data_IF_391135853243
#
_entry.id   IF_391135853243
#
_cell.length_a   1.000
_cell.length_b   1.000
_cell.length_c   1.000
_cell.angle_alpha   90.00
_cell.angle_beta   90.00
_cell.angle_gamma   90.00
#
_symmetry.space_group_name_H-M   'P 1'
#
loop_
_entity.id
_entity.type
_entity.pdbx_description
1 polymer ?
#
# COMPACT_ATOMS: atom_id res chain seq x y z
N UNK A 1 14.44 20.96 14.73
CA UNK A 1 15.08 19.64 15.72
C UNK A 1 14.14 19.23 16.52
N UNK A 2 13.17 18.23 17.05
CA UNK A 2 11.62 18.40 18.11
C UNK A 2 12.85 17.59 19.18
N UNK A 3 12.97 18.19 20.31
CA UNK A 3 13.63 18.00 21.29
C UNK A 3 12.79 16.92 21.76
N UNK A 4 13.84 15.45 21.48
CA UNK A 4 12.95 14.19 22.15
C UNK A 4 13.07 14.65 24.58
N UNK A 5 12.09 15.05 25.31
CA UNK A 5 12.47 14.87 26.38
C UNK A 5 13.59 13.91 26.78
N UNK A 6 14.56 14.13 27.97
CA UNK A 6 14.88 13.49 28.71
C UNK A 6 14.26 12.23 29.47
N UNK A 7 12.78 12.25 30.04
CA UNK A 7 11.97 11.51 30.26
C UNK A 7 12.19 10.80 28.81
N UNK A 8 11.41 10.76 27.84
CA UNK A 8 11.56 10.17 27.01
C UNK A 8 12.41 8.89 26.50
N UNK A 9 13.71 9.79 26.41
CA UNK A 9 14.97 8.89 26.14
C UNK A 9 15.19 7.54 27.44
N UNK A 10 14.58 8.02 28.45
CA UNK A 10 14.71 7.05 29.60
C UNK A 10 13.78 6.56 29.91
N UNK A 11 12.92 6.37 29.55
CA UNK A 11 11.68 5.23 28.95
C UNK A 11 12.00 4.40 27.65
N UNK A 12 13.13 4.75 26.90
CA UNK A 12 13.81 3.82 25.51
C UNK A 12 14.30 2.87 26.05
N UNK A 13 15.48 3.11 27.35
CA UNK A 13 16.57 2.47 27.27
C UNK A 13 16.38 1.96 28.92
N UNK A 14 15.20 2.45 30.25
CA UNK A 14 15.44 1.44 31.46
C UNK A 14 14.18 0.51 31.48
N UNK A 15 13.47 0.37 30.43
CA UNK A 15 12.24 -0.37 30.78
C UNK A 15 11.99 -1.11 29.58
N UNK A 16 12.30 -2.62 29.53
CA UNK A 16 11.48 -3.49 28.48
C UNK A 16 9.90 -4.21 29.28
N UNK A 17 8.86 -4.02 28.27
CA UNK A 17 9.04 -3.98 27.02
C UNK A 17 8.31 -2.48 26.81
N UNK A 18 8.74 -1.53 26.45
CA UNK A 18 7.80 -0.02 26.53
C UNK A 18 8.51 0.52 25.00
N UNK A 19 9.72 -0.26 24.11
CA UNK A 19 10.25 0.36 22.83
C UNK A 19 9.33 0.84 21.76
N UNK A 20 7.98 -0.57 22.14
CA UNK A 20 6.55 -0.32 20.65
C UNK A 20 5.93 0.34 20.59
N UNK A 21 5.90 1.29 21.82
CA UNK A 21 4.89 2.36 21.92
C UNK A 21 4.89 3.65 21.66
N UNK A 22 6.22 4.39 21.67
CA UNK A 22 6.94 5.23 21.45
C UNK A 22 7.49 5.31 20.27
N UNK A 23 8.01 3.91 19.99
CA UNK A 23 8.70 4.00 18.32
C UNK A 23 7.41 4.02 17.29
N UNK A 24 6.15 2.89 17.81
CA UNK A 24 5.13 3.35 16.80
C UNK A 24 4.49 5.23 16.91
N UNK A 25 4.58 5.53 18.01
CA UNK A 25 4.21 7.24 17.90
C UNK A 25 5.12 8.35 17.30
N UNK A 26 6.10 7.94 16.69
CA UNK A 26 6.91 8.58 16.14
C UNK A 26 7.09 8.23 14.76
N UNK A 27 7.16 6.39 14.54
CA UNK A 27 7.42 6.08 12.95
C UNK A 27 6.24 6.63 12.13
N UNK A 28 4.92 6.64 12.93
CA UNK A 28 3.59 7.10 12.54
C UNK A 28 2.78 8.27 12.61
N UNK A 29 2.85 8.87 11.79
CA UNK A 29 2.15 10.23 12.26
C UNK A 29 1.01 11.01 11.37
N UNK A 30 0.04 10.27 11.44
CA UNK A 30 -1.20 10.03 10.43
C UNK A 30 -1.62 11.67 10.74
N UNK A 31 -2.17 12.03 9.36
CA UNK A 31 -2.73 13.24 9.54
C UNK A 31 -4.02 13.50 9.91
N UNK A 32 -4.43 14.52 9.86
CA UNK A 32 -6.24 14.90 10.27
C UNK A 32 -6.58 14.50 8.78
N UNK A 33 -7.74 13.60 9.17
CA UNK A 33 -8.31 12.92 7.82
C UNK A 33 -8.78 14.14 6.52
N UNK A 34 -8.73 13.83 5.64
CA UNK A 34 -8.97 15.06 4.38
C UNK A 34 -9.87 14.63 3.68
N UNK A 35 -10.61 13.55 4.08
CA UNK A 35 -11.49 13.04 3.28
C UNK A 35 -12.68 12.29 4.36
N UNK A 36 -13.59 12.08 3.94
CA UNK A 36 -15.00 11.21 4.73
C UNK A 36 -15.85 10.50 3.48
N UNK A 37 -15.90 8.74 3.88
CA UNK A 37 -16.65 8.13 3.34
C UNK A 37 -18.43 8.53 3.69
N UNK A 38 -18.98 8.60 3.04
CA UNK A 38 -20.03 8.89 2.97
C UNK A 38 -21.10 7.97 1.89
N UNK A 39 -22.27 7.21 2.98
CA UNK A 39 -23.18 6.52 2.26
C UNK A 39 -23.98 6.97 1.44
N UNK A 40 -23.96 6.11 -0.05
CA UNK A 40 -24.37 6.31 -1.32
C UNK A 40 -26.30 6.37 -1.29
N UNK A 41 -27.01 6.91 -0.89
CA UNK A 41 -28.30 7.14 -1.02
C UNK A 41 -29.09 6.75 -2.30
N UNK A 42 -28.16 6.55 -3.48
CA UNK A 42 -29.09 6.32 -4.32
C UNK A 42 -28.71 4.46 -4.84
N UNK A 43 -27.88 4.01 -4.30
CA UNK A 43 -27.23 3.21 -4.23
C UNK A 43 -28.24 2.00 -3.87
N UNK A 44 -29.18 1.36 -5.04
CA UNK A 44 -30.32 0.70 -4.46
C UNK A 44 -29.56 -0.85 -4.78
N UNK A 45 -30.36 -1.94 -4.07
CA UNK A 45 -29.40 -3.30 -3.52
C UNK A 45 -28.56 -3.97 -5.20
N UNK A 46 -27.65 -4.38 -5.13
CA UNK A 46 -26.62 -4.53 -6.10
C UNK A 46 -27.84 -5.38 -7.10
N UNK A 47 -27.90 -5.15 -8.25
CA UNK A 47 -28.58 -5.77 -9.15
C UNK A 47 -27.35 -7.01 -9.49
N UNK A 48 -28.15 -8.47 -8.82
CA UNK A 48 -27.28 -9.56 -9.39
C UNK A 48 -27.64 -9.64 -10.85
N UNK A 49 -26.24 -10.08 -11.57
CA UNK A 49 -26.31 -10.02 -12.62
C UNK A 49 -27.24 -10.90 -13.31
N UNK A 50 -27.83 -10.55 -14.31
CA UNK A 50 -28.79 -11.19 -15.26
C UNK A 50 -28.11 -12.72 -15.70
N UNK A 51 -28.35 -13.63 -15.08
CA UNK A 51 -27.78 -14.99 -16.04
C UNK A 51 -29.42 -15.17 -16.53
N UNK A 52 -29.42 -15.10 -18.19
CA UNK A 52 -29.64 -15.94 -19.01
C UNK A 52 -29.66 -17.00 -18.72
N UNK A 53 -31.21 -18.00 -17.93
CA UNK A 53 -31.49 -19.35 -18.10
C UNK A 53 -31.35 -19.91 -19.56
N UNK A 54 -30.74 -20.91 -19.98
CA UNK A 54 -31.64 -22.39 -20.02
C UNK A 54 -31.23 -23.27 -19.49
N UNK A 55 -31.69 -24.13 -19.32
CA UNK A 55 -32.37 -24.75 -18.47
C UNK A 55 -31.50 -26.80 -19.18
N UNK A 56 -30.96 -27.22 -17.60
CA UNK A 56 -31.19 -29.08 -18.13
C UNK A 56 -30.50 -29.37 -16.41
N UNK A 57 -32.12 -30.29 -16.07
CA UNK A 57 -32.49 -31.18 -15.30
C UNK A 57 -30.96 -32.59 -14.70
N UNK A 58 -30.84 -32.63 -13.52
CA UNK A 58 -30.86 -33.08 -12.62
C UNK A 58 -30.57 -34.23 -11.41
N UNK A 59 -31.10 -33.99 -10.31
CA UNK A 59 -30.49 -34.42 -8.95
C UNK A 59 -29.21 -35.02 -8.23
N UNK A 60 -29.35 -34.77 -6.58
CA UNK A 60 -29.64 -35.22 -5.51
C UNK A 60 -28.77 -35.16 -4.46
N UNK A 61 -29.15 -34.86 -3.36
CA UNK A 61 -28.49 -35.28 -2.18
C UNK A 61 -27.49 -34.97 -1.41
N UNK A 62 -27.67 -33.53 -0.36
CA UNK A 62 -26.85 -34.24 0.84
C UNK A 62 -26.65 -32.99 1.34
N UNK A 63 -27.25 -32.90 2.25
CA UNK A 63 -27.25 -31.38 3.41
C UNK A 63 -25.87 -31.75 4.19
N UNK A 64 -25.00 -30.70 4.81
CA UNK A 64 -24.01 -30.51 5.42
C UNK A 64 -24.12 -28.71 5.90
N UNK A 65 -24.33 -28.74 7.54
CA UNK A 65 -24.78 -27.31 7.75
C UNK A 65 -23.41 -26.52 8.06
N UNK A 66 -23.47 -25.86 7.21
CA UNK A 66 -22.35 -24.49 7.57
C UNK A 66 -22.66 -23.80 7.87
N UNK A 67 -22.66 -23.20 8.95
CA UNK A 67 -22.90 -22.09 10.12
C UNK A 67 -22.56 -21.12 9.14
N UNK A 68 -23.62 -20.47 8.35
CA UNK A 68 -23.30 -18.53 7.85
C UNK A 68 -22.56 -17.37 8.54
N UNK A 69 -21.52 -17.00 8.19
CA UNK A 69 -20.88 -15.92 8.40
C UNK A 69 -21.61 -14.60 7.70
N UNK A 70 -22.43 -14.21 8.28
CA UNK A 70 -23.48 -13.15 7.62
C UNK A 70 -22.35 -11.91 6.85
N UNK A 71 -22.35 -12.55 5.70
CA UNK A 71 -21.97 -11.53 4.52
C UNK A 71 -22.62 -10.24 4.30
N UNK A 72 -22.80 -9.12 5.07
CA UNK A 72 -23.10 -7.75 4.74
C UNK A 72 -22.93 -7.48 3.62
N UNK A 73 -23.82 -6.97 3.41
CA UNK A 73 -24.15 -6.10 1.47
C UNK A 73 -23.20 -4.78 2.35
N UNK A 74 -22.35 -4.37 1.89
CA UNK A 74 -21.62 -3.05 1.99
C UNK A 74 -22.45 -2.22 1.42
N UNK A 75 -23.12 -1.19 1.48
CA UNK A 75 -23.15 -0.57 0.98
C UNK A 75 -22.24 0.39 0.02
N UNK A 76 -22.81 1.31 -0.99
CA UNK A 76 -21.57 1.60 -2.11
C UNK A 76 -21.41 3.27 -1.28
N UNK A 77 -20.03 3.67 -1.17
CA UNK A 77 -19.77 4.62 -0.66
C UNK A 77 -19.51 5.64 -1.70
N UNK A 78 -19.65 6.65 -0.97
CA UNK A 78 -19.31 8.48 -1.70
C UNK A 78 -17.93 8.55 -1.03
N UNK A 79 -17.30 9.12 -1.88
CA UNK A 79 -15.85 10.12 -1.39
C UNK A 79 -16.43 11.18 -1.43
N UNK A 80 -15.93 11.96 -0.22
CA UNK A 80 -16.64 12.90 0.22
C UNK A 80 -14.95 13.87 0.57
N UNK A 81 -14.21 14.91 -0.25
CA UNK A 81 -13.31 15.61 0.14
C UNK A 81 -13.39 16.66 0.98
N UNK A 82 -12.65 16.19 1.70
CA UNK A 82 -12.52 18.45 2.75
C UNK A 82 -11.60 19.09 1.81
N UNK A 83 -11.50 20.63 2.44
CA UNK A 83 -10.96 21.66 2.17
C UNK A 83 -9.15 21.16 1.96
N UNK A 84 -8.97 20.61 2.60
CA UNK A 84 -7.65 20.01 3.07
C UNK A 84 -7.14 19.55 2.47
N UNK A 85 -8.18 18.46 0.87
CA UNK A 85 -7.58 18.11 -0.18
C UNK A 85 -6.85 18.77 -1.17
N UNK A 86 -7.53 20.25 -1.01
CA UNK A 86 -7.00 21.15 -2.35
C UNK A 86 -6.90 20.86 -3.80
N UNK A 87 -7.80 19.31 -4.47
CA UNK A 87 -7.90 19.17 -5.97
C UNK A 87 -9.85 19.60 -6.07
N UNK A 88 -9.52 19.99 -7.13
CA UNK A 88 -10.93 20.29 -8.07
C UNK A 88 -11.08 18.66 -8.89
N UNK A 89 -11.66 17.70 -8.86
CA UNK A 89 -11.82 16.67 -9.68
C UNK A 89 -13.15 17.09 -10.71
N UNK A 90 -12.74 16.47 -11.87
CA UNK A 90 -13.91 16.62 -12.92
C UNK A 90 -14.98 15.06 -12.14
N UNK A 91 -16.11 15.41 -12.79
CA UNK A 91 -17.06 14.39 -12.11
C UNK A 91 -16.56 13.01 -13.03
N UNK A 92 -15.85 12.94 -13.99
CA UNK A 92 -15.41 11.97 -14.66
C UNK A 92 -14.45 10.98 -14.13
N UNK A 93 -13.57 11.72 -13.17
CA UNK A 93 -12.48 11.14 -12.49
C UNK A 93 -13.31 10.68 -11.31
N UNK A 94 -14.10 11.39 -10.85
CA UNK A 94 -14.93 10.70 -9.51
C UNK A 94 -15.47 9.22 -9.77
N UNK A 95 -16.19 9.06 -11.12
CA UNK A 95 -17.02 8.32 -11.48
C UNK A 95 -16.20 6.66 -11.85
N UNK A 96 -14.49 6.98 -12.00
CA UNK A 96 -13.39 6.02 -12.07
C UNK A 96 -12.80 5.17 -11.10
N UNK A 97 -13.32 6.11 -9.82
CA UNK A 97 -12.92 6.24 -8.37
C UNK A 97 -14.18 5.43 -7.55
N UNK A 98 -13.73 4.35 -7.07
CA UNK A 98 -14.64 3.34 -5.94
C UNK A 98 -13.81 3.43 -4.78
N UNK A 99 -14.67 3.84 -3.82
CA UNK A 99 -14.17 4.04 -2.51
C UNK A 99 -15.02 2.79 -1.47
N UNK A 100 -14.43 2.18 -0.05
CA UNK A 100 -14.69 1.03 0.24
C UNK A 100 -14.47 1.00 1.39
N UNK A 101 -14.83 -0.12 2.52
CA UNK A 101 -14.22 -0.04 3.49
C UNK A 101 -14.26 -1.80 3.40
N UNK A 102 -12.97 -2.04 4.22
CA UNK A 102 -12.46 -3.35 4.19
C UNK A 102 -12.24 -3.99 5.50
N UNK A 103 -12.54 -5.30 6.55
CA UNK A 103 -11.89 -5.24 7.65
C UNK A 103 -10.82 -6.40 7.75
N UNK A 104 -9.74 -5.69 8.31
CA UNK A 104 -8.25 -6.58 8.84
C UNK A 104 -8.78 -7.70 9.21
N UNK A 105 -7.63 -8.72 9.63
CA UNK A 105 -7.73 -9.95 10.56
C UNK A 105 -8.12 -9.58 12.17
N UNK A 106 -7.21 -8.26 12.64
CA UNK A 106 -7.32 -7.67 13.72
C UNK A 106 -8.83 -7.01 13.95
N UNK A 107 -9.33 -6.97 13.20
CA UNK A 107 -10.66 -6.31 13.08
C UNK A 107 -10.73 -4.69 13.19
N UNK A 108 -9.93 -4.11 12.82
CA UNK A 108 -10.34 -2.62 11.73
C UNK A 108 -10.82 -2.79 10.83
N UNK A 109 -11.69 -1.65 10.58
CA UNK A 109 -12.24 -1.40 9.38
C UNK A 109 -10.78 0.01 8.77
N UNK A 110 -10.47 -0.55 7.57
CA UNK A 110 -9.30 0.32 7.00
C UNK A 110 -9.95 0.75 5.49
N UNK A 111 -10.16 1.87 4.96
CA UNK A 111 -10.92 2.94 3.89
C UNK A 111 -9.82 2.36 2.72
N UNK A 112 -10.48 2.02 1.39
CA UNK A 112 -9.50 1.19 0.42
C UNK A 112 -10.35 2.43 -0.60
N UNK A 113 -9.54 2.55 -1.70
CA UNK A 113 -9.42 3.29 -2.86
C UNK A 113 -9.16 2.41 -4.05
N UNK A 114 -9.69 2.77 -5.15
CA UNK A 114 -9.60 1.78 -6.56
C UNK A 114 -10.15 2.64 -7.59
N UNK A 115 -8.83 3.48 -8.35
CA UNK A 115 -9.07 4.11 -9.34
C UNK A 115 -8.69 3.42 -10.98
N UNK A 116 -9.97 3.81 -11.85
CA UNK A 116 -9.94 3.03 -12.92
C UNK A 116 -8.86 3.81 -14.08
N UNK A 117 -7.64 4.04 -13.94
CA UNK A 117 -7.05 5.04 -14.66
C UNK A 117 -6.63 5.15 -16.06
N UNK A 118 -7.07 3.41 -16.47
CA UNK A 118 -6.86 3.64 -17.74
C UNK A 118 -7.83 2.02 -18.44
N UNK A 119 -8.40 2.43 -19.14
CA UNK A 119 -9.56 0.99 -19.83
C UNK A 119 -8.89 -0.05 -20.12
N UNK A 120 -7.48 0.05 -20.96
CA UNK A 120 -6.69 -0.84 -21.25
C UNK A 120 -5.07 -1.49 -20.68
N UNK A 121 -5.77 -0.93 -19.26
CA UNK A 121 -4.70 -1.19 -17.86
C UNK A 121 -4.65 -2.89 -17.84
N UNK A 122 -3.84 -3.11 -17.89
CA UNK A 122 -3.52 -4.53 -17.85
C UNK A 122 -3.01 -5.14 -15.83
N UNK A 123 -2.06 -4.07 -15.26
CA UNK A 123 -1.59 -3.92 -14.46
C UNK A 123 -2.75 -3.58 -13.50
N UNK A 124 -2.82 -3.76 -11.89
CA UNK A 124 -3.33 -2.97 -11.13
C UNK A 124 -2.10 -2.99 -10.10
N UNK A 125 -1.52 -1.47 -9.66
CA UNK A 125 -0.79 -1.24 -8.14
C UNK A 125 -1.57 -1.35 -7.44
N UNK A 126 -1.11 -2.59 -6.37
CA UNK A 126 -1.37 -2.34 -5.13
C UNK A 126 -0.48 -1.16 -4.53
N UNK A 127 -0.75 -0.16 -3.92
CA UNK A 127 0.29 1.24 -3.48
C UNK A 127 0.35 1.87 -1.85
N UNK A 128 0.99 1.55 -1.45
CA UNK A 128 1.50 1.76 -0.15
C UNK A 128 2.23 3.13 0.28
N UNK A 129 1.17 3.96 0.74
CA UNK A 129 1.61 5.18 0.44
C UNK A 129 2.58 5.74 1.64
N UNK A 130 2.97 7.14 1.67
CA UNK A 130 4.10 7.32 2.57
C UNK A 130 3.75 7.58 3.79
N UNK A 131 4.37 8.10 5.07
CA UNK A 131 3.98 8.28 6.20
C UNK A 131 3.06 10.01 6.07
N UNK A 132 2.25 10.49 7.00
CA UNK A 132 1.85 11.53 6.93
C UNK A 132 0.80 12.48 5.75
N UNK A 133 0.19 11.02 5.37
CA UNK A 133 -0.86 11.67 4.06
C UNK A 133 -1.44 10.18 4.21
N UNK A 134 -2.76 10.43 3.82
CA UNK A 134 -4.27 9.64 3.34
C UNK A 134 -4.32 9.73 1.98
N UNK A 135 -5.21 8.74 1.62
CA UNK A 135 -5.89 8.81 0.84
C UNK A 135 -6.08 9.73 -0.22
N UNK A 136 -7.11 10.51 0.58
CA UNK A 136 -7.90 11.98 0.38
C UNK A 136 -7.01 12.85 -0.80
N UNK A 137 -5.73 13.21 0.08
CA UNK A 137 -4.14 13.59 -0.26
C UNK A 137 -3.56 12.84 -1.38
N UNK A 138 -3.40 11.55 -1.72
CA UNK A 138 -2.81 10.62 -2.98
C UNK A 138 -3.48 11.04 -3.83
N UNK A 139 -5.06 11.03 -3.92
CA UNK A 139 -5.86 10.62 -4.65
C UNK A 139 -5.47 11.24 -6.45
N UNK A 140 -5.24 12.40 -6.11
CA UNK A 140 -4.50 13.59 -7.53
C UNK A 140 -3.72 12.40 -8.17
N UNK A 141 -2.55 12.45 -7.26
CA UNK A 141 -1.04 11.87 -7.65
C UNK A 141 -1.52 10.64 -7.93
N UNK A 142 -2.03 9.04 -7.49
CA UNK A 142 -3.05 8.01 -8.19
C UNK A 142 -3.17 8.57 -9.89
N UNK A 143 -3.91 9.16 -9.83
CA UNK A 143 -4.94 9.68 -11.30
C UNK A 143 -3.57 9.51 -12.08
N UNK A 144 -2.82 10.63 -11.63
CA UNK A 144 -1.80 11.46 -12.96
C UNK A 144 -1.06 9.80 -13.15
N UNK A 145 -0.54 9.34 -12.20
CA UNK A 145 0.39 7.82 -11.85
C UNK A 145 0.02 6.72 -12.66
N UNK A 146 -1.33 6.47 -12.51
CA UNK A 146 -2.17 5.93 -13.02
C UNK A 146 -2.18 5.34 -14.59
N UNK A 147 -2.27 7.15 -15.16
CA UNK A 147 -2.70 7.23 -16.25
C UNK A 147 -1.29 7.04 -17.32
N UNK A 148 0.05 7.86 -16.66
CA UNK A 148 1.25 7.64 -17.35
C UNK A 148 1.93 6.65 -17.30
N UNK A 149 1.31 5.49 -16.63
CA UNK A 149 2.05 4.32 -16.38
C UNK A 149 0.87 3.25 -17.20
N UNK A 150 -0.37 3.63 -17.57
CA UNK A 150 -1.23 2.38 -18.19
C UNK A 150 -1.76 1.63 -17.00
N UNK A 151 -1.69 1.86 -15.75
CA UNK A 151 -2.34 0.87 -14.74
C UNK A 151 -3.21 1.66 -13.69
N UNK A 152 -3.84 0.45 -13.28
CA UNK A 152 -4.96 0.99 -12.55
C UNK A 152 -4.40 1.10 -11.11
N UNK A 153 -5.15 2.42 -10.19
CA UNK A 153 -4.26 1.93 -8.67
C UNK A 153 -5.48 1.57 -7.69
N UNK A 154 -4.79 0.61 -6.73
CA UNK A 154 -5.46 0.28 -5.61
C UNK A 154 -4.64 0.93 -4.46
N UNK A 155 -5.47 1.50 -3.55
CA UNK A 155 -4.26 2.11 -2.16
C UNK A 155 -5.40 2.14 -0.64
N UNK A 156 -4.77 2.31 0.20
CA UNK A 156 -5.90 1.97 1.56
C UNK A 156 -4.90 2.85 2.34
N UNK A 157 -5.70 3.41 3.30
CA UNK A 157 -4.98 4.15 4.45
C UNK A 157 -4.85 2.85 5.71
N UNK A 158 -4.08 2.90 6.09
CA UNK A 158 -3.33 2.44 7.31
C UNK A 158 -4.21 2.30 8.57
N UNK A 159 -3.99 0.97 9.50
CA UNK A 159 -5.48 1.60 10.87
C UNK A 159 -4.80 2.94 11.55
N UNK A 160 -5.64 4.07 11.69
CA UNK A 160 -5.55 5.18 12.56
C UNK A 160 -5.14 6.10 11.64
N UNK A 161 -5.06 5.93 10.27
CA UNK A 161 -4.97 7.05 9.13
C UNK A 161 -6.23 7.28 8.69
N UNK A 162 -6.56 8.61 8.49
CA UNK A 162 -8.01 8.73 7.20
C UNK A 162 -9.15 8.35 7.73
N UNK A 163 -10.05 7.80 6.88
CA UNK A 163 -11.32 7.27 7.95
C UNK A 163 -10.76 5.41 8.54
N UNK A 164 -9.98 5.12 8.63
CA UNK A 164 -9.30 3.54 8.80
C UNK A 164 -8.93 3.78 10.80
N UNK A 165 -10.04 2.75 11.02
CA UNK A 165 -10.33 3.02 12.56
C UNK A 165 -9.04 1.98 13.35
N UNK A 166 -8.41 1.53 14.57
CA UNK A 166 -7.53 1.52 15.25
C UNK A 166 -6.42 2.29 15.85
N UNK A 167 -5.48 1.63 15.64
CA UNK A 167 -4.00 2.26 16.12
C UNK A 167 -2.82 2.18 14.90
N UNK A 168 -1.84 2.99 14.68
CA UNK A 168 -1.03 2.71 13.54
C UNK A 168 0.18 1.97 14.55
N UNK A 169 0.39 0.56 13.59
CA UNK A 169 1.44 -0.45 14.67
C UNK A 169 1.77 -1.23 13.66
N UNK A 170 2.76 -1.87 13.73
CA UNK A 170 3.39 -2.49 12.91
C UNK A 170 2.60 -3.75 12.42
N UNK A 171 2.10 -4.28 13.79
CA UNK A 171 1.25 -5.72 13.50
C UNK A 171 0.09 -5.23 12.53
N UNK A 172 -0.28 -3.94 12.91
CA UNK A 172 -1.81 -3.45 11.97
C UNK A 172 -1.91 -3.40 10.65
N UNK A 173 -0.25 -2.76 10.67
CA UNK A 173 -0.27 -2.26 8.98
C UNK A 173 0.18 -3.85 7.84
N UNK A 174 0.91 -4.68 8.52
CA UNK A 174 0.60 -6.02 7.97
C UNK A 174 -1.05 -6.48 7.79
N UNK A 175 -1.63 -6.54 8.87
CA UNK A 175 -2.95 -7.32 8.52
C UNK A 175 -3.91 -6.34 7.95
N UNK A 176 -3.59 -4.86 7.42
CA UNK A 176 -4.14 -3.89 6.43
C UNK A 176 -3.63 -4.12 5.16
N UNK A 177 -2.70 -4.28 4.93
CA UNK A 177 -2.34 -4.74 3.63
C UNK A 177 -2.71 -6.38 3.19
N UNK A 178 -2.56 -6.98 4.08
CA UNK A 178 -3.42 -8.39 3.88
C UNK A 178 -4.99 -8.17 3.19
N UNK A 179 -5.51 -6.96 3.96
CA UNK A 179 -6.99 -6.76 4.03
C UNK A 179 -7.14 -6.21 2.63
N UNK A 180 -6.36 -4.89 2.41
CA UNK A 180 -6.21 -4.54 0.99
C UNK A 180 -5.94 -5.79 -0.31
N UNK A 181 -5.00 -6.35 0.05
CA UNK A 181 -4.72 -7.56 -1.07
C UNK A 181 -5.89 -8.64 -1.38
N UNK A 182 -6.33 -8.99 -0.21
CA UNK A 182 -7.83 -9.53 -0.08
C UNK A 182 -8.76 -8.54 -0.76
N UNK A 183 -9.02 -7.58 -0.60
CA UNK A 183 -10.23 -7.13 -1.70
C UNK A 183 -9.80 -7.41 -2.94
N UNK A 184 -8.60 -6.84 -3.04
CA UNK A 184 -8.29 -7.05 -4.06
C UNK A 184 -8.75 -8.62 -5.78
N UNK A 185 -8.32 -9.38 -4.41
CA UNK A 185 -8.47 -10.45 -5.32
C UNK A 185 -9.88 -10.77 -5.74
N UNK A 186 -10.80 -10.59 -4.37
CA UNK A 186 -11.68 -11.22 -3.97
C UNK A 186 -13.29 -10.21 -4.62
N UNK A 187 -12.94 -9.06 -4.44
CA UNK A 187 -13.86 -7.83 -5.00
C UNK A 187 -13.95 -7.60 -6.63
N UNK A 188 -12.23 -7.56 -6.55
CA UNK A 188 -12.29 -7.26 -8.17
C UNK A 188 -11.96 -8.25 -9.10
N UNK A 189 -11.93 -9.46 -8.48
CA UNK A 189 -11.15 -10.66 -8.88
C UNK A 189 -10.03 -10.85 -9.91
N UNK A 190 -8.82 -9.64 -9.28
CA UNK A 190 -7.81 -9.50 -9.74
C UNK A 190 -6.84 -10.32 -9.83
N UNK A 191 -6.10 -11.43 -10.47
CA UNK A 191 -5.07 -12.26 -10.18
C UNK A 191 -3.81 -11.45 -9.86
N UNK A 192 -3.06 -12.72 -8.76
CA UNK A 192 -1.78 -11.85 -8.10
C UNK A 192 -0.80 -11.52 -9.35
N UNK A 193 -0.30 -12.17 -10.50
CA UNK A 193 0.11 -12.01 -11.68
C UNK A 193 -0.22 -10.46 -12.15
N UNK A 194 -1.49 -10.53 -12.31
CA UNK A 194 -1.49 -8.41 -12.40
C UNK A 194 -1.87 -7.64 -11.64
N UNK A 195 -1.16 -7.89 -10.34
CA UNK A 195 -0.47 -7.03 -9.46
C UNK A 195 0.55 -6.94 -9.03
N UNK A 196 0.75 -5.18 -9.05
CA UNK A 196 2.02 -4.51 -8.48
C UNK A 196 2.03 -4.38 -7.67
N UNK A 197 2.93 -4.51 -6.30
CA UNK A 197 2.80 -3.89 -4.95
C UNK A 197 3.99 -2.89 -5.37
N UNK A 198 3.23 -1.64 -4.68
CA UNK A 198 4.37 -0.57 -4.78
C UNK A 198 4.21 -0.20 -3.24
N UNK A 199 5.46 0.39 -2.90
CA UNK A 199 5.74 1.11 -1.60
C UNK A 199 6.16 2.04 -1.52
N UNK A 200 5.97 3.10 -1.16
CA UNK A 200 6.80 4.44 -0.89
C UNK A 200 6.80 4.76 0.85
N UNK A 201 8.11 5.13 0.76
CA UNK A 201 8.59 5.21 2.20
C UNK A 201 8.30 3.70 3.13
N UNK A 202 7.37 4.54 4.45
CA UNK A 202 6.81 3.40 5.56
C UNK A 202 6.53 2.81 5.04
N UNK A 203 5.61 3.00 3.66
CA UNK A 203 4.51 2.09 2.54
C UNK A 203 5.34 0.58 2.17
N UNK A 204 6.65 0.30 2.24
CA UNK A 204 7.63 -0.47 1.56
C UNK A 204 7.69 -1.09 2.55
N UNK A 205 7.39 -0.95 3.89
CA UNK A 205 7.37 -2.07 5.13
C UNK A 205 6.26 -2.83 5.16
N UNK A 206 4.94 -2.81 4.49
CA UNK A 206 3.90 -3.74 4.43
C UNK A 206 3.91 -4.48 3.15
N UNK A 207 4.37 -3.75 1.99
CA UNK A 207 5.12 -4.04 0.72
C UNK A 207 5.88 -5.20 0.53
N UNK A 208 7.29 -5.24 1.50
CA UNK A 208 7.94 -5.97 1.28
C UNK A 208 7.25 -7.64 2.37
N UNK A 209 7.03 -7.11 3.57
CA UNK A 209 6.25 -8.31 4.08
C UNK A 209 5.50 -9.02 3.24
N UNK A 210 4.12 -8.42 2.59
CA UNK A 210 3.43 -9.37 1.45
C UNK A 210 3.98 -9.89 0.72
N UNK A 211 4.59 -9.39 0.06
CA UNK A 211 5.88 -9.75 -1.35
C UNK A 211 6.57 -10.85 -0.70
N UNK A 212 7.14 -11.20 0.70
CA UNK A 212 7.90 -12.20 1.20
C UNK A 212 6.98 -13.40 1.32
N UNK A 213 5.72 -13.33 0.99
CA UNK A 213 5.05 -14.43 1.03
C UNK A 213 4.18 -14.51 0.32
N UNK A 214 4.11 -13.73 -0.74
CA UNK A 214 3.33 -14.17 -2.26
C UNK A 214 3.68 -13.52 -3.33
N UNK A 215 3.79 -14.42 -4.27
CA UNK A 215 4.36 -13.92 -5.81
C UNK A 215 3.48 -12.88 -6.39
N UNK A 216 3.78 -12.26 -7.15
CA UNK A 216 2.51 -10.73 -7.52
C UNK A 216 2.97 -10.58 -8.98
N UNK A 217 2.63 -9.84 -10.28
CA UNK A 217 4.15 -9.57 -11.31
C UNK A 217 4.96 -8.77 -11.04
N UNK A 218 5.13 -7.56 -9.90
CA UNK A 218 6.09 -7.31 -9.31
C UNK A 218 6.43 -6.44 -7.93
N UNK A 219 7.13 -5.83 -7.85
CA UNK A 219 7.53 -4.86 -6.39
C UNK A 219 7.88 -3.96 -6.80
N UNK A 220 8.12 -2.84 -6.35
CA UNK A 220 8.39 -1.58 -6.81
C UNK A 220 8.55 -0.47 -5.06
N UNK A 221 10.11 -0.60 -4.91
CA UNK A 221 9.96 -0.16 -3.48
C UNK A 221 10.79 1.17 -3.55
N UNK A 222 10.28 2.14 -3.51
CA UNK A 222 10.34 3.87 -3.65
C UNK A 222 10.99 3.89 -2.06
N UNK A 223 11.86 4.67 -1.96
CA UNK A 223 12.82 5.43 -0.84
C UNK A 223 12.76 4.14 0.23
N UNK A 224 12.92 3.25 -0.08
CA UNK A 224 12.95 2.43 1.09
C UNK A 224 13.45 2.19 2.12
N UNK A 225 13.21 2.10 3.46
CA UNK A 225 14.04 1.50 4.73
C UNK A 225 14.10 -0.14 4.81
N UNK A 226 15.43 -0.10 5.57
CA UNK A 226 15.66 -1.71 5.90
C UNK A 226 15.72 -1.99 6.96
N UNK A 227 15.03 -1.37 7.67
CA UNK A 227 14.68 -1.18 9.26
C UNK A 227 14.25 0.16 10.16
N UNK A 228 13.68 0.35 10.89
CA UNK A 228 13.38 1.19 11.81
C UNK A 228 15.00 2.18 12.79
N UNK A 229 15.43 0.90 13.40
CA UNK A 229 16.51 1.10 14.33
C UNK A 229 17.69 1.86 12.86
N UNK A 230 18.12 1.08 11.59
CA UNK A 230 18.41 1.53 10.75
C UNK A 230 18.20 2.91 10.47
N UNK A 231 17.04 3.49 10.34
CA UNK A 231 16.71 4.61 9.70
C UNK A 231 17.75 5.80 11.48
N UNK A 232 16.99 5.22 12.32
CA UNK A 232 17.43 5.90 13.89
C UNK A 232 18.73 6.01 14.05
N UNK A 233 19.72 5.14 13.70
CA UNK A 233 21.27 4.90 14.17
C UNK A 233 21.77 4.15 13.00
N UNK A 234 22.05 4.93 11.95
CA UNK A 234 22.54 4.28 10.67
C UNK A 234 24.03 3.45 10.96
N UNK A 235 24.73 3.24 12.12
CA UNK A 235 25.49 2.65 12.35
C UNK A 235 24.72 1.23 13.14
N UNK A 236 23.92 1.08 12.83
CA UNK A 236 23.47 0.05 13.27
C UNK A 236 23.40 -1.61 11.95
N UNK A 237 24.45 -2.77 12.74
CA UNK A 237 24.61 -3.58 11.67
C UNK A 237 23.92 -5.16 11.80
N UNK A 238 23.31 -5.22 12.98
CA UNK A 238 22.46 -6.24 12.99
C UNK A 238 20.79 -5.71 13.59
N UNK A 239 19.82 -6.96 13.31
CA UNK A 239 18.70 -6.61 13.30
C UNK A 239 18.49 -6.89 14.98
N UNK A 240 17.85 -5.98 15.76
CA UNK A 240 17.53 -6.65 17.03
C UNK A 240 15.68 -7.01 17.54
N UNK A 241 15.74 -7.97 18.64
CA UNK A 241 14.37 -8.31 18.44
C UNK A 241 13.16 -7.16 18.73
N UNK A 242 14.25 -5.96 18.93
CA UNK A 242 12.82 -4.71 18.93
C UNK A 242 13.41 -3.70 18.12
N UNK A 243 14.05 -4.38 17.01
CA UNK A 243 13.67 -3.46 16.10
C UNK A 243 12.54 -3.91 14.98
N UNK A 244 12.15 -2.44 15.11
CA UNK A 244 11.17 -1.92 13.77
C UNK A 244 10.99 -2.01 12.51
N UNK A 245 10.12 -2.64 12.02
CA UNK A 245 10.38 -2.84 10.04
C UNK A 245 11.62 -3.39 9.62
N UNK A 246 11.46 -4.92 10.24
CA UNK A 246 12.69 -5.12 9.90
C UNK A 246 12.84 -5.87 8.20
N UNK A 247 13.03 -4.78 6.82
CA UNK A 247 12.30 -4.71 5.70
C UNK A 247 13.99 -6.33 4.88
N UNK A 248 14.72 -5.57 5.66
CA UNK A 248 16.35 -6.31 5.35
C UNK A 248 16.59 -7.85 5.79
N UNK A 249 15.46 -8.33 6.37
CA UNK A 249 15.29 -9.80 6.79
C UNK A 249 13.89 -10.64 6.21
N UNK A 250 13.23 -9.86 5.23
CA UNK A 250 12.33 -10.25 4.59
C UNK A 250 12.59 -10.04 2.71
N UNK A 251 13.53 -9.09 2.49
CA UNK A 251 13.73 -8.91 0.68
C UNK A 251 14.20 -10.01 -0.03
N UNK A 252 14.98 -10.66 0.71
CA UNK A 252 15.50 -12.07 0.40
C UNK A 252 14.55 -13.07 -0.24
N UNK A 253 13.33 -12.99 0.63
CA UNK A 253 12.54 -14.06 0.27
C UNK A 253 11.39 -13.57 -1.09
N UNK A 254 11.27 -12.31 -1.58
CA UNK A 254 10.78 -11.71 -2.73
C UNK A 254 11.22 -12.60 -3.73
N UNK A 255 10.31 -13.34 -4.69
CA UNK A 255 10.72 -14.04 -5.87
C UNK A 255 10.14 -13.25 -7.08
N UNK A 256 9.26 -12.48 -6.80
CA UNK A 256 8.86 -11.39 -8.12
C UNK A 256 10.33 -10.66 -8.35
N UNK A 257 10.09 -9.80 -9.69
CA UNK A 257 10.69 -8.86 -10.00
C UNK A 257 10.59 -7.34 -8.88
N UNK A 258 12.03 -6.74 -8.59
CA UNK A 258 11.62 -5.91 -7.56
C UNK A 258 12.72 -4.86 -8.22
N UNK A 259 12.00 -3.60 -8.68
CA UNK A 259 12.44 -2.57 -8.82
C UNK A 259 12.94 -1.81 -7.78
N UNK A 260 13.95 -0.95 -7.32
CA UNK A 260 13.75 -0.04 -6.16
C UNK A 260 14.63 1.35 -6.66
N UNK A 261 13.90 2.45 -6.36
CA UNK A 261 13.74 3.44 -6.80
C UNK A 261 14.27 4.51 -5.44
N UNK A 262 15.42 5.48 -5.41
CA UNK A 262 15.62 6.23 -4.56
C UNK A 262 16.34 7.51 -4.57
N UNK A 263 16.09 8.45 -4.06
CA UNK A 263 16.87 8.96 -4.32
C UNK A 263 18.40 9.32 -3.98
N UNK A 264 19.61 10.48 -4.29
CA UNK A 264 20.70 9.88 -3.86
C UNK A 264 21.18 11.21 -2.48
N UNK A 265 20.38 12.18 -2.25
CA UNK A 265 20.54 13.19 -1.55
C UNK A 265 19.42 13.05 -0.63
N UNK A 266 18.50 11.77 -0.31
CA UNK A 266 17.69 11.46 0.64
C UNK A 266 18.15 11.63 2.20
N UNK A 267 17.80 12.48 2.54
CA UNK A 267 18.13 13.11 4.12
C UNK A 267 16.96 12.29 5.18
N UNK A 268 16.05 11.58 4.94
CA UNK A 268 14.66 11.07 5.92
C UNK A 268 15.59 9.68 5.82
N UNK A 269 15.59 8.97 4.48
CA UNK A 269 16.07 7.74 4.52
C UNK A 269 17.05 7.63 3.86
N UNK A 270 18.46 7.18 4.56
CA UNK A 270 19.72 7.30 3.60
C UNK A 270 19.88 6.42 2.39
N UNK A 271 20.43 7.01 1.04
CA UNK A 271 20.62 6.16 0.11
C UNK A 271 20.98 4.51 0.34
N UNK A 272 22.00 4.26 1.36
CA UNK A 272 22.34 3.31 1.69
C UNK A 272 21.11 2.33 2.00
N UNK A 273 19.92 2.53 2.37
CA UNK A 273 18.84 1.83 2.44
C UNK A 273 18.51 1.27 1.10
N UNK A 274 18.17 2.30 0.18
CA UNK A 274 17.77 1.48 -0.92
C UNK A 274 19.13 0.57 -1.35
N UNK A 275 20.56 0.84 -1.46
CA UNK A 275 21.55 0.09 -1.96
C UNK A 275 21.16 -1.57 -1.25
N UNK A 276 21.32 -1.44 0.24
CA UNK A 276 21.27 -2.26 0.99
C UNK A 276 20.17 -3.79 0.45
N UNK A 277 19.40 -3.44 0.42
CA UNK A 277 17.76 -3.60 -0.18
C UNK A 277 18.37 -4.37 -1.63
N UNK A 278 18.91 -3.06 -2.43
CA UNK A 278 18.98 -4.17 -3.79
C UNK A 278 20.07 -5.18 -3.56
N UNK A 279 21.18 -5.14 -3.21
CA UNK A 279 22.09 -6.48 -2.91
C UNK A 279 21.40 -7.63 -2.55
N UNK A 280 20.48 -7.20 -1.35
CA UNK A 280 19.78 -8.64 -1.40
C UNK A 280 18.80 -9.13 -1.58
N UNK A 281 18.06 -8.31 -2.85
CA UNK A 281 16.96 -8.78 -3.44
C UNK A 281 17.47 -9.58 -4.66
N UNK A 282 16.61 -11.33 -4.38
CA UNK A 282 17.51 -12.17 -5.23
C UNK A 282 16.89 -11.44 -6.78
N UNK A 283 15.79 -10.78 -7.21
CA UNK A 283 15.53 -10.66 -8.14
C UNK A 283 15.12 -9.12 -8.80
N UNK A 284 16.29 -8.61 -8.09
CA UNK A 284 16.30 -7.02 -8.49
C UNK A 284 16.52 -6.90 -9.89
N UNK A 285 15.47 -5.95 -10.56
CA UNK A 285 16.17 -5.28 -11.51
C UNK A 285 16.73 -4.18 -11.66
N UNK A 286 17.29 -3.65 -13.10
CA UNK A 286 17.58 -2.53 -13.00
C UNK A 286 17.45 -1.34 -12.17
N UNK A 287 17.84 -0.61 -10.87
CA UNK A 287 17.24 0.19 -10.16
C UNK A 287 17.35 1.86 -10.93
N UNK A 288 16.50 2.49 -9.71
CA UNK A 288 16.62 3.89 -10.34
C UNK A 288 17.07 4.47 -9.19
N UNK A 289 18.59 5.05 -9.73
CA UNK A 289 18.98 6.23 -8.58
C UNK A 289 18.91 7.09 -8.92
N UNK A 290 17.94 8.27 -7.85
CA UNK A 290 17.56 9.38 -8.79
C UNK A 290 18.88 10.56 -8.32
N UNK A 291 19.94 11.43 -9.12
CA UNK A 291 20.77 11.97 -8.81
C UNK A 291 20.50 13.45 -8.04
N UNK A 292 21.08 13.91 -7.40
CA UNK A 292 20.43 15.10 -6.44
C UNK A 292 18.73 15.04 -5.91
N UNK A 293 18.47 13.73 -6.14
CA UNK A 293 17.00 13.86 -5.54
C UNK A 293 16.58 13.68 -3.93
N UNK A 294 16.40 14.10 -2.91
CA UNK A 294 15.59 13.72 -1.81
C UNK A 294 15.01 12.97 -1.19
N UNK A 295 14.36 12.74 -0.13
CA UNK A 295 13.20 12.02 -0.14
C UNK A 295 11.37 12.23 -0.76
N UNK A 296 11.56 13.76 -0.96
CA UNK A 296 10.14 14.17 -0.91
C UNK A 296 9.57 14.41 -2.20
N UNK A 297 10.62 14.10 -3.39
CA UNK A 297 10.87 15.36 -4.59
C UNK A 297 11.19 14.06 -5.58
N UNK A 298 11.81 12.89 -5.53
CA UNK A 298 11.98 11.78 -6.69
C UNK A 298 10.99 11.89 -7.50
N UNK A 299 9.56 11.75 -7.74
CA UNK A 299 8.81 11.91 -8.72
C UNK A 299 8.62 13.32 -9.16
N UNK A 300 9.32 14.58 -8.96
CA UNK A 300 9.97 15.60 -9.59
C UNK A 300 10.81 15.24 -11.23
N UNK A 301 11.19 14.24 -11.01
CA UNK A 301 12.06 14.01 -11.77
C UNK A 301 11.88 13.34 -13.45
N UNK A 302 12.19 13.64 -14.26
CA UNK A 302 11.03 12.40 -15.41
C UNK A 302 11.75 11.22 -15.90
N UNK A 303 13.19 11.05 -14.83
CA UNK A 303 13.06 9.82 -14.91
C UNK A 303 12.33 8.35 -14.18
N UNK A 304 11.69 9.34 -12.89
CA UNK A 304 10.96 8.21 -12.16
C UNK A 304 9.35 7.62 -13.29
N UNK A 305 8.97 8.40 -13.87
CA UNK A 305 8.19 8.19 -15.14
C UNK A 305 8.35 7.45 -15.88
N UNK A 306 10.04 7.60 -16.32
CA UNK A 306 10.44 6.63 -17.59
C UNK A 306 11.12 5.66 -17.12
N UNK A 307 11.61 5.21 -16.20
CA UNK A 307 11.88 4.04 -15.78
C UNK A 307 10.38 3.15 -15.29
N UNK A 308 9.67 3.86 -14.58
CA UNK A 308 8.20 3.05 -14.59
C UNK A 308 7.70 2.71 -15.53
N UNK A 309 7.34 3.38 -16.53
CA UNK A 309 7.34 2.85 -17.87
C UNK A 309 7.93 1.50 -18.26
N UNK A 310 8.41 1.91 -18.53
CA UNK A 310 10.32 0.75 -19.16
C UNK A 310 9.79 -0.41 -18.62
N UNK A 311 9.98 -0.16 -16.92
CA UNK A 311 9.47 -1.39 -15.89
C UNK A 311 8.47 -2.08 -16.47
N UNK A 312 7.57 -1.74 -16.32
CA UNK A 312 5.95 -2.01 -16.31
C UNK A 312 5.68 -2.15 -17.93
N UNK A 313 6.13 -1.72 -18.83
CA UNK A 313 5.50 -1.87 -20.24
C UNK A 313 6.46 -2.76 -21.03
N UNK A 314 7.68 -2.69 -20.66
CA UNK A 314 8.44 -3.34 -21.66
C UNK A 314 9.03 -4.80 -20.68
N UNK A 315 9.65 -4.58 -19.59
CA UNK A 315 10.54 -5.62 -18.78
C UNK A 315 9.12 -6.53 -18.53
N UNK A 316 8.20 -5.82 -17.81
CA UNK A 316 7.04 -7.40 -17.24
C UNK A 316 6.06 -7.84 -18.43
N UNK A 317 6.06 -6.94 -19.71
CA UNK A 317 5.01 -7.24 -20.66
C UNK A 317 5.48 -8.59 -20.69
N UNK A 318 6.64 -8.55 -21.62
CA UNK A 318 7.49 -9.55 -21.93
C UNK A 318 7.71 -10.88 -20.98
N UNK A 319 7.88 -10.50 -19.95
CA UNK A 319 7.67 -11.95 -18.73
C UNK A 319 6.64 -12.77 -19.04
N UNK A 320 5.40 -12.21 -19.26
CA UNK A 320 4.29 -12.77 -19.31
C UNK A 320 3.25 -12.83 -20.66
N UNK A 321 4.00 -12.84 -22.21
CA UNK A 321 3.96 -12.93 -23.11
C UNK A 321 4.12 -14.00 -23.37
#
# INVERSE_FOLDING_TARGET
MNELSFSELCCLFCCPPCPSRIAAKLAFLPPEPTYALLPDPEAGPAAAGSTGTSSLRSRSGASVSGSGGSGGVEGRWKLHLTERAEFQYSQRELDTMEVFLTRSSRGNRVGCMYIRCAPSARFTVLFSHGNAVDLGQMSSFYIGLGTRINCNIFSYDYSGYGVSTGKPTEKNLYADIDAAWHALRTRFCISPENIILYGQSIGTVPTVDLASRYECAAVVLHSPLTSGMRVAFPETKKTYCFDAFPNIEKVSKITSPVLIIHGTEDEVIDFSHGLALFERCPKAVEPLWVEGAGHNDVELYSQYLDRLRRFIGQELAVQHA
#
